data_IF_355630711550
#
_entry.id   IF_355630711550
#
_cell.length_a   1.000
_cell.length_b   1.000
_cell.length_c   1.000
_cell.angle_alpha   90.00
_cell.angle_beta   90.00
_cell.angle_gamma   90.00
#
_symmetry.space_group_name_H-M   'P 1'
#
loop_
_entity.id
_entity.type
_entity.pdbx_description
1 polymer ?
#
# COMPACT_ATOMS: atom_id res chain seq x y z
N UNK A 1 2.01 -4.30 -24.02
CA UNK A 1 0.97 -3.86 -22.83
C UNK A 1 0.85 -4.49 -21.79
N UNK A 2 0.56 -5.83 -21.27
CA UNK A 2 0.40 -5.98 -19.73
C UNK A 2 1.99 -6.47 -19.56
N UNK A 3 2.92 -7.17 -20.39
CA UNK A 3 4.42 -6.83 -19.74
C UNK A 3 4.72 -5.69 -19.37
N UNK A 4 4.54 -5.01 -20.26
CA UNK A 4 5.43 -3.64 -19.98
C UNK A 4 4.85 -2.72 -18.51
N UNK A 5 3.32 -3.08 -18.26
CA UNK A 5 2.47 -2.59 -16.98
C UNK A 5 3.35 -3.10 -16.05
N UNK A 6 3.74 -4.64 -16.48
CA UNK A 6 4.28 -5.34 -15.12
C UNK A 6 5.97 -4.99 -14.73
N UNK A 7 6.14 -4.04 -15.77
CA UNK A 7 7.83 -3.43 -15.60
C UNK A 7 8.15 -2.62 -14.77
N UNK A 8 6.38 -1.77 -15.30
CA UNK A 8 6.63 -0.62 -14.89
C UNK A 8 6.51 -0.32 -13.47
N UNK A 9 5.58 -1.68 -13.01
CA UNK A 9 5.29 -1.75 -11.35
C UNK A 9 6.56 -2.16 -10.77
N UNK A 10 7.33 -3.10 -11.39
CA UNK A 10 8.36 -3.80 -10.74
C UNK A 10 9.54 -2.18 -10.51
N UNK A 11 9.81 -1.06 -11.42
CA UNK A 11 10.17 -0.11 -11.36
C UNK A 11 9.71 1.34 -10.49
N UNK A 12 8.55 1.25 -9.97
CA UNK A 12 7.87 1.82 -9.08
C UNK A 12 8.17 1.26 -7.74
N UNK A 13 8.06 -0.15 -7.04
CA UNK A 13 8.65 -0.94 -6.24
C UNK A 13 9.91 -0.62 -5.94
N UNK A 14 11.04 -0.96 -7.08
CA UNK A 14 11.85 -0.45 -6.55
C UNK A 14 12.56 1.02 -6.49
N UNK A 15 12.09 2.18 -6.62
CA UNK A 15 12.46 3.09 -6.36
C UNK A 15 11.51 3.87 -5.13
N UNK A 16 10.94 2.50 -4.17
CA UNK A 16 10.04 3.15 -3.08
C UNK A 16 10.34 1.57 -2.17
N UNK A 17 11.88 2.05 -1.57
CA UNK A 17 12.04 1.46 -0.32
C UNK A 17 11.51 1.45 0.72
N UNK A 18 10.51 2.13 1.18
CA UNK A 18 10.03 2.83 2.16
C UNK A 18 8.70 3.26 1.97
N UNK A 19 8.15 3.23 3.20
CA UNK A 19 6.47 4.11 2.74
C UNK A 19 6.58 5.56 2.14
N UNK A 20 7.72 6.05 2.97
CA UNK A 20 7.96 8.03 2.59
C UNK A 20 8.33 7.44 1.09
N UNK A 21 8.78 6.71 0.44
CA UNK A 21 9.37 6.68 -0.95
C UNK A 21 8.17 6.39 -1.58
N UNK A 22 7.58 5.83 -1.37
CA UNK A 22 6.08 5.41 -1.88
C UNK A 22 5.31 6.62 -2.50
N UNK A 23 5.20 7.53 -1.56
CA UNK A 23 4.41 8.64 -1.50
C UNK A 23 4.83 9.76 -2.24
N UNK A 24 6.69 9.88 -2.20
CA UNK A 24 7.16 10.71 -2.64
C UNK A 24 7.03 10.26 -3.93
N UNK A 25 7.02 8.76 -4.84
CA UNK A 25 7.02 8.54 -5.96
C UNK A 25 5.48 8.68 -6.51
N UNK A 26 4.28 8.41 -5.80
CA UNK A 26 3.15 9.32 -5.56
C UNK A 26 3.19 10.62 -6.35
N UNK A 27 3.77 11.60 -5.68
CA UNK A 27 3.73 13.10 -5.51
C UNK A 27 4.58 13.46 -6.41
N UNK A 28 5.46 13.18 -6.74
CA UNK A 28 6.29 13.23 -8.22
C UNK A 28 5.05 12.97 -9.38
N UNK A 29 4.82 11.97 -8.96
CA UNK A 29 3.64 11.37 -10.51
C UNK A 29 2.63 12.57 -10.37
N UNK A 30 1.84 13.11 -9.77
CA UNK A 30 1.08 13.42 -9.60
C UNK A 30 1.28 15.12 -9.99
N UNK A 31 2.43 15.53 -9.67
CA UNK A 31 2.96 17.12 -9.95
C UNK A 31 3.05 16.62 -11.45
N UNK A 32 4.10 16.23 -12.03
CA UNK A 32 4.06 15.99 -13.25
C UNK A 32 2.98 15.47 -14.37
N UNK A 33 1.92 15.50 -13.57
CA UNK A 33 0.24 15.69 -14.17
C UNK A 33 -0.68 16.51 -13.94
N UNK A 34 -0.43 17.48 -13.50
CA UNK A 34 -0.32 18.85 -13.07
C UNK A 34 -1.26 19.28 -12.47
N UNK A 35 -1.05 18.31 -11.16
CA UNK A 35 -1.80 18.43 -9.53
C UNK A 35 -1.13 19.30 -8.70
N UNK A 36 -1.76 20.01 -8.11
CA UNK A 36 -1.50 21.38 -7.36
C UNK A 36 -1.14 20.87 -6.29
N UNK A 37 -0.37 20.65 -5.28
CA UNK A 37 -0.38 19.97 -3.86
C UNK A 37 -0.97 21.10 -3.02
N UNK A 38 -1.89 20.68 -1.93
CA UNK A 38 -2.78 21.53 -0.70
C UNK A 38 -2.31 21.12 0.29
N UNK A 39 -1.60 22.25 1.04
CA UNK A 39 -1.30 22.20 2.79
C UNK A 39 -2.42 22.53 3.51
N UNK A 40 -2.06 20.82 4.69
CA UNK A 40 -3.24 20.75 5.06
C UNK A 40 -3.55 21.98 6.09
N UNK A 41 -2.78 23.02 7.14
CA UNK A 41 -2.64 23.75 7.55
C UNK A 41 -3.46 25.26 6.99
N UNK A 42 -3.37 24.98 5.51
CA UNK A 42 -3.85 26.65 4.82
C UNK A 42 -5.08 26.46 4.34
N UNK A 43 -6.10 27.38 4.13
CA UNK A 43 -7.16 27.46 3.45
C UNK A 43 -7.36 27.08 2.34
N UNK A 44 -8.41 26.16 1.65
CA UNK A 44 -8.38 25.78 -0.01
C UNK A 44 -9.01 26.69 -0.47
N UNK A 45 -8.83 26.71 -1.96
CA UNK A 45 -9.39 27.69 -3.03
C UNK A 45 -9.36 26.83 -4.11
N UNK A 46 -10.57 25.73 -4.33
CA UNK A 46 -10.57 24.91 -4.95
C UNK A 46 -11.49 25.83 -6.26
N UNK A 47 -11.24 25.04 -7.67
CA UNK A 47 -12.28 25.49 -8.78
C UNK A 47 -12.75 24.47 -9.46
N UNK A 48 -13.68 24.51 -10.30
CA UNK A 48 -14.02 23.02 -11.29
C UNK A 48 -13.14 23.34 -12.25
N UNK A 49 -12.52 21.75 -13.05
CA UNK A 49 -11.45 21.72 -13.81
C UNK A 49 -10.23 21.38 -13.02
N UNK A 50 -10.37 22.04 -11.61
CA UNK A 50 -9.09 21.48 -10.80
C UNK A 50 -8.97 20.26 -10.63
N UNK A 51 -7.34 19.87 -10.30
CA UNK A 51 -6.57 18.52 -9.56
C UNK A 51 -5.41 19.16 -8.55
N UNK A 52 -5.85 18.53 -8.06
CA UNK A 52 -5.34 18.53 -6.10
C UNK A 52 -4.94 17.26 -5.79
N UNK A 53 -3.81 17.49 -4.81
CA UNK A 53 -3.66 16.41 -3.55
C UNK A 53 -3.23 17.35 -2.49
N UNK A 54 -3.25 16.09 -1.94
CA UNK A 54 -2.48 16.54 -0.23
C UNK A 54 -2.07 15.24 0.50
N UNK A 55 -0.94 15.53 1.02
CA UNK A 55 0.13 13.95 1.89
C UNK A 55 0.28 14.69 3.20
N UNK A 56 -0.20 13.81 4.28
CA UNK A 56 -0.09 13.59 5.64
C UNK A 56 1.15 12.82 5.97
N UNK A 57 1.90 13.23 6.72
CA UNK A 57 3.20 12.52 7.34
C UNK A 57 4.30 12.05 6.50
N UNK A 58 3.69 12.57 5.13
CA UNK A 58 4.68 11.80 3.91
C UNK A 58 4.57 10.55 3.95
N UNK A 59 3.87 9.50 4.23
CA UNK A 59 3.04 8.25 4.38
C UNK A 59 1.79 7.74 3.75
N UNK A 60 1.30 8.97 3.47
CA UNK A 60 -0.37 9.10 3.23
C UNK A 60 -0.61 9.90 1.98
N UNK A 61 -1.44 9.71 1.06
CA UNK A 61 -1.84 10.95 0.27
C UNK A 61 -3.06 10.69 -0.53
N UNK A 62 -4.04 11.59 -0.59
CA UNK A 62 -5.13 11.63 -1.25
C UNK A 62 -5.16 12.80 -2.31
N UNK A 63 -5.33 12.12 -3.73
CA UNK A 63 -5.82 12.97 -4.59
C UNK A 63 -6.82 12.78 -5.29
N UNK A 64 -7.41 14.08 -5.85
CA UNK A 64 -9.15 14.38 -6.64
C UNK A 64 -8.61 15.72 -7.95
N UNK A 65 -9.32 15.15 -8.71
CA UNK A 65 -10.41 16.06 -9.68
C UNK A 65 -11.17 16.61 -9.48
N UNK A 66 -11.86 17.73 -9.89
CA UNK A 66 -13.06 18.66 -9.73
C UNK A 66 -13.60 18.70 -10.88
N UNK A 67 -15.13 18.00 -11.22
CA UNK A 67 -15.48 18.33 -11.91
C UNK A 67 -15.42 19.39 -13.10
N UNK A 68 -15.87 20.12 -14.57
CA UNK A 68 -16.60 21.20 -14.64
C UNK A 68 -17.58 21.04 -14.36
N UNK A 69 -18.71 20.45 -13.97
CA UNK A 69 -20.09 20.93 -14.02
C UNK A 69 -19.67 20.37 -11.99
N UNK A 70 -21.02 20.10 -11.46
CA UNK A 70 -21.80 19.90 -10.28
C UNK A 70 -21.31 18.56 -10.56
N UNK A 71 -20.61 18.27 -9.50
CA UNK A 71 -20.73 16.61 -9.00
C UNK A 71 -21.65 15.89 -8.22
N UNK A 72 -22.02 14.78 -8.84
CA UNK A 72 -23.18 14.16 -8.11
C UNK A 72 -23.01 13.10 -6.87
N UNK A 73 -21.30 12.90 -6.94
CA UNK A 73 -21.03 11.88 -6.09
C UNK A 73 -18.97 11.53 -5.98
N UNK A 74 -18.96 10.86 -5.31
CA UNK A 74 -17.28 10.32 -5.19
C UNK A 74 -16.89 9.14 -5.53
N UNK A 75 -16.08 8.75 -6.50
CA UNK A 75 -15.69 7.66 -7.19
C UNK A 75 -14.05 7.68 -6.54
N UNK A 76 -13.99 6.34 -5.39
CA UNK A 76 -12.95 6.36 -4.80
C UNK A 76 -12.10 5.31 -5.23
N UNK A 77 -11.09 5.50 -4.62
CA UNK A 77 -9.72 3.91 -4.84
C UNK A 77 -9.50 4.20 -2.73
N UNK A 78 -8.88 3.01 -2.35
CA UNK A 78 -8.12 3.50 -0.90
C UNK A 78 -6.88 2.00 -1.21
N UNK A 79 -5.85 2.43 -0.77
CA UNK A 79 -4.89 1.47 -0.71
C UNK A 79 -3.99 1.94 0.18
N UNK A 80 -2.75 1.05 0.74
CA UNK A 80 -2.13 1.65 1.28
C UNK A 80 -0.42 1.75 1.22
N UNK A 81 0.65 2.27 2.02
CA UNK A 81 1.49 2.62 1.74
C UNK A 81 2.72 1.71 2.06
N UNK A 82 1.97 1.07 3.37
CA UNK A 82 3.03 0.31 4.36
C UNK A 82 3.52 -1.36 3.45
N UNK A 83 4.25 -1.84 3.95
CA UNK A 83 4.06 -3.94 4.05
C UNK A 83 5.25 -3.55 5.05
N UNK A 84 5.32 -5.53 5.58
CA UNK A 84 5.65 -5.98 6.58
C UNK A 84 7.14 -5.75 6.57
N UNK A 85 7.73 -5.47 7.20
CA UNK A 85 9.02 -5.52 7.46
C UNK A 85 9.69 -5.30 8.99
N UNK A 86 11.31 -5.11 9.05
CA UNK A 86 12.19 -4.89 10.24
C UNK A 86 12.51 -3.05 10.12
N UNK A 87 11.68 -2.76 11.48
CA UNK A 87 11.68 -1.49 11.88
C UNK A 87 13.29 -0.98 12.31
N UNK A 88 14.42 -0.55 12.33
CA UNK A 88 15.24 -0.03 13.40
C UNK A 88 14.84 0.72 14.38
N UNK A 89 15.40 0.11 15.47
CA UNK A 89 15.57 0.74 17.03
C UNK A 89 16.21 2.32 16.77
N UNK A 90 15.30 3.02 17.85
CA UNK A 90 16.27 4.54 18.44
C UNK A 90 17.54 4.45 18.39
N UNK A 91 17.84 3.86 19.01
CA UNK A 91 19.34 2.71 19.35
C UNK A 91 20.00 1.62 18.91
N UNK A 92 20.39 1.80 16.97
CA UNK A 92 19.93 0.24 16.76
C UNK A 92 21.36 0.02 17.37
N UNK A 93 22.48 0.41 16.84
CA UNK A 93 23.98 -0.72 17.13
C UNK A 93 24.17 -1.12 18.07
N UNK A 94 24.46 -2.74 18.01
CA UNK A 94 24.65 -3.92 19.45
C UNK A 94 25.73 -4.24 18.83
N UNK A 95 26.91 -4.64 20.11
CA UNK A 95 27.98 -5.64 19.86
C UNK A 95 27.23 -7.08 20.40
N UNK A 96 27.87 -7.79 19.57
CA UNK A 96 27.91 -8.85 19.58
C UNK A 96 29.41 -9.91 19.36
N UNK A 97 29.86 -9.98 20.49
CA UNK A 97 31.13 -10.50 20.33
C UNK A 97 32.12 -9.60 19.83
N UNK A 98 32.85 -10.42 18.66
CA UNK A 98 33.33 -9.24 17.60
C UNK A 98 32.59 -8.94 16.44
N UNK A 99 30.94 -8.99 15.95
CA UNK A 99 30.25 -8.38 15.19
C UNK A 99 29.62 -7.03 15.96
N UNK A 100 29.19 -6.61 14.71
CA UNK A 100 28.24 -5.88 14.37
C UNK A 100 26.93 -5.59 14.24
N UNK A 101 25.82 -5.53 15.01
CA UNK A 101 24.39 -5.87 14.32
C UNK A 101 23.16 -4.77 15.17
N UNK A 102 22.53 -4.66 14.07
CA UNK A 102 21.36 -3.97 14.27
C UNK A 102 20.65 -4.42 15.38
N UNK A 103 20.06 -3.40 16.13
CA UNK A 103 18.68 -3.62 16.81
C UNK A 103 17.41 -3.48 16.58
N UNK A 104 16.35 -4.04 15.67
CA UNK A 104 15.03 -3.95 14.80
C UNK A 104 14.05 -4.63 15.84
N UNK A 105 12.90 -4.38 15.15
CA UNK A 105 11.43 -4.86 15.62
C UNK A 105 10.74 -4.74 14.41
N UNK A 106 9.64 -5.89 14.30
CA UNK A 106 9.07 -6.49 13.38
C UNK A 106 7.80 -5.56 13.23
N UNK A 107 7.54 -5.03 11.86
CA UNK A 107 6.20 -4.45 11.52
C UNK A 107 5.52 -5.13 10.99
N UNK A 108 4.40 -5.36 11.51
CA UNK A 108 3.04 -6.04 10.61
C UNK A 108 3.10 -7.63 10.60
N UNK A 109 2.23 -8.37 10.35
CA UNK A 109 2.31 -9.72 10.44
C UNK A 109 3.63 -10.38 9.39
N UNK A 110 4.33 -10.58 9.38
CA UNK A 110 5.10 -11.01 8.34
C UNK A 110 5.79 -12.33 8.89
N UNK A 111 6.42 -13.15 7.63
CA UNK A 111 7.03 -13.66 7.54
C UNK A 111 8.58 -13.74 7.34
N UNK A 112 9.27 -13.91 8.45
CA UNK A 112 10.35 -13.57 9.30
C UNK A 112 11.82 -14.54 8.14
N UNK A 113 11.29 -15.75 7.93
CA UNK A 113 11.96 -16.68 7.88
C UNK A 113 13.06 -16.57 5.77
N UNK A 114 12.09 -15.81 5.12
CA UNK A 114 11.86 -15.29 4.13
C UNK A 114 13.64 -13.73 3.85
N UNK A 115 13.56 -13.06 5.11
CA UNK A 115 14.50 -12.36 5.10
C UNK A 115 16.12 -12.89 5.50
N UNK A 116 16.03 -13.93 5.67
CA UNK A 116 17.48 -14.69 5.84
C UNK A 116 17.93 -14.65 4.49
N UNK A 117 19.70 -14.89 4.82
CA UNK A 117 20.20 -14.80 3.80
C UNK A 117 20.31 -14.43 2.45
N UNK A 118 19.52 -12.88 2.65
CA UNK A 118 19.56 -11.70 1.69
C UNK A 118 20.73 -10.58 1.41
N UNK A 119 20.82 -9.94 0.67
CA UNK A 119 21.21 -8.81 0.68
C UNK A 119 19.94 -7.81 1.12
N UNK A 120 20.45 -6.88 2.42
CA UNK A 120 19.54 -5.56 2.54
C UNK A 120 20.13 -4.51 3.11
N UNK A 121 19.22 -3.16 2.94
CA UNK A 121 19.31 -2.23 3.37
C UNK A 121 18.56 -1.42 3.42
N UNK A 122 18.79 -0.09 3.98
CA UNK A 122 17.82 0.79 5.07
C UNK A 122 17.40 1.99 4.44
N UNK A 123 15.99 2.20 4.57
CA UNK A 123 15.84 3.37 3.94
C UNK A 123 14.71 3.98 4.82
N UNK A 124 14.25 5.47 4.09
CA UNK A 124 12.95 5.55 5.18
C UNK A 124 13.12 7.60 5.76
N UNK A 125 12.99 7.84 6.60
CA UNK A 125 13.57 9.19 7.06
C UNK A 125 14.32 9.99 7.79
N UNK A 126 14.96 11.00 7.85
CA UNK A 126 15.87 11.28 8.62
C UNK A 126 15.29 12.45 9.08
N UNK A 127 15.16 13.22 10.47
CA UNK A 127 14.28 14.23 10.88
C UNK A 127 15.90 15.43 11.31
N UNK A 128 16.34 16.58 10.63
CA UNK A 128 17.75 16.89 10.71
C UNK A 128 17.45 18.71 11.30
N UNK A 129 17.91 18.90 12.16
CA UNK A 129 17.98 20.62 12.78
C UNK A 129 18.77 21.18 12.04
N UNK A 130 18.46 22.19 11.30
CA UNK A 130 18.43 23.17 10.48
C UNK A 130 18.44 24.60 11.07
N UNK A 131 19.08 26.03 10.40
CA UNK A 131 18.62 27.01 10.85
C UNK A 131 17.54 27.63 10.81
N UNK A 132 16.30 26.89 9.93
CA UNK A 132 15.28 26.79 9.73
C UNK A 132 13.98 26.13 10.29
N UNK A 133 14.60 25.45 11.10
CA UNK A 133 13.85 24.55 12.03
C UNK A 133 14.00 23.15 11.77
N UNK A 134 13.32 22.31 11.77
CA UNK A 134 13.53 20.48 11.59
C UNK A 134 13.16 20.56 10.02
N UNK A 135 14.04 19.77 9.51
CA UNK A 135 13.99 19.28 8.15
C UNK A 135 13.75 17.43 7.85
N UNK A 136 12.94 17.46 6.82
CA UNK A 136 12.53 15.77 6.61
C UNK A 136 13.32 15.97 5.35
N UNK A 137 14.08 14.55 5.85
CA UNK A 137 15.19 14.33 4.72
C UNK A 137 14.81 12.74 3.99
N UNK A 138 14.67 12.65 3.23
CA UNK A 138 14.12 10.91 2.75
C UNK A 138 15.68 10.34 2.23
N UNK A 139 16.08 8.90 3.25
CA UNK A 139 17.30 8.58 2.95
C UNK A 139 17.38 6.78 2.55
N UNK A 140 18.14 6.43 1.66
CA UNK A 140 18.32 5.64 0.76
C UNK A 140 20.13 5.28 1.06
N UNK A 141 19.89 4.28 1.58
CA UNK A 141 21.74 3.30 1.66
C UNK A 141 21.63 2.79 0.76
N UNK A 142 21.31 2.91 -0.76
CA UNK A 142 21.12 2.22 -2.09
C UNK A 142 22.78 0.94 -2.42
N UNK A 143 22.97 0.60 -1.18
CA UNK A 143 23.63 -0.99 -1.73
C UNK A 143 23.56 -2.48 -0.74
N UNK A 144 24.05 -3.52 -0.58
CA UNK A 144 24.12 -4.31 0.16
C UNK A 144 25.11 -4.17 0.95
N UNK A 145 23.91 -3.51 2.39
CA UNK A 145 24.90 -3.20 3.68
C UNK A 145 24.18 -4.15 4.52
N UNK A 146 23.39 -4.79 4.58
CA UNK A 146 23.31 -6.20 5.86
C UNK A 146 23.00 -7.49 5.42
N UNK A 147 23.18 -8.41 6.52
CA UNK A 147 22.00 -9.77 6.11
C UNK A 147 21.80 -10.21 7.56
N UNK A 148 20.74 -11.00 7.36
CA UNK A 148 20.40 -11.84 8.58
C UNK A 148 20.54 -13.11 8.46
N UNK A 149 22.10 -14.11 8.94
CA UNK A 149 22.12 -15.04 8.30
C UNK A 149 21.70 -16.20 9.14
N UNK A 150 21.20 -17.20 8.80
CA UNK A 150 20.91 -18.39 8.82
C UNK A 150 22.31 -19.13 9.95
N UNK A 151 21.75 -19.81 11.02
CA UNK A 151 22.29 -20.65 11.60
C UNK A 151 22.74 -22.13 10.98
N UNK A 152 23.80 -22.89 10.55
CA UNK A 152 24.21 -23.69 9.86
C UNK A 152 23.22 -24.92 10.24
N UNK A 153 22.96 -25.52 9.29
CA UNK A 153 22.43 -27.22 9.12
C UNK A 153 23.30 -27.92 10.71
N UNK A 154 24.28 -27.83 10.57
CA UNK A 154 25.31 -28.44 11.34
C UNK A 154 24.88 -28.07 12.79
N UNK A 155 24.25 -26.87 13.18
CA UNK A 155 24.32 -26.27 14.48
C UNK A 155 22.87 -26.69 14.82
N UNK A 156 21.68 -27.02 13.78
CA UNK A 156 20.30 -26.81 13.80
C UNK A 156 20.07 -28.34 13.18
N UNK A 157 19.90 -29.41 13.55
CA UNK A 157 19.65 -30.71 12.51
C UNK A 157 18.20 -30.70 12.31
N UNK A 158 17.75 -29.64 12.91
CA UNK A 158 16.03 -29.97 13.07
C UNK A 158 15.48 -28.74 12.44
N UNK A 159 16.09 -27.83 11.53
CA UNK A 159 16.03 -26.82 10.83
C UNK A 159 14.67 -26.99 9.94
N UNK A 160 14.59 -28.15 9.03
CA UNK A 160 13.84 -28.07 7.89
C UNK A 160 12.73 -29.21 9.18
N UNK A 161 12.67 -29.21 10.46
CA UNK A 161 11.21 -29.61 10.90
C UNK A 161 10.37 -28.81 11.64
N UNK A 162 10.84 -27.46 11.50
CA UNK A 162 10.00 -26.18 11.72
C UNK A 162 10.99 -26.07 12.89
N UNK A 163 10.94 -24.35 12.51
CA UNK A 163 12.08 -23.40 13.75
C UNK A 163 11.06 -22.33 14.13
N UNK A 164 10.72 -22.48 15.48
CA UNK A 164 10.51 -21.05 15.90
C UNK A 164 11.38 -20.13 15.82
N UNK A 165 11.13 -19.13 15.21
CA UNK A 165 12.16 -18.04 15.00
C UNK A 165 11.58 -16.51 16.48
N UNK A 166 12.39 -16.48 16.90
CA UNK A 166 12.68 -15.21 17.98
C UNK A 166 13.34 -13.81 17.72
N UNK A 167 12.34 -12.71 17.32
CA UNK A 167 12.65 -11.70 16.56
C UNK A 167 13.96 -10.80 17.42
N UNK A 168 13.98 -10.80 18.64
CA UNK A 168 14.99 -10.24 19.45
C UNK A 168 16.46 -10.97 19.57
N UNK A 169 16.50 -12.32 19.03
CA UNK A 169 17.38 -13.10 18.92
C UNK A 169 18.18 -13.71 17.31
N UNK A 170 17.04 -13.83 16.67
CA UNK A 170 17.63 -14.56 15.42
C UNK A 170 17.45 -13.73 14.18
N UNK A 171 16.87 -12.96 14.19
CA UNK A 171 16.43 -11.74 13.23
C UNK A 171 17.21 -10.27 13.45
N UNK A 172 18.50 -10.47 13.77
CA UNK A 172 19.31 -9.06 14.00
C UNK A 172 20.55 -8.97 12.85
N UNK A 173 20.25 -7.66 11.92
CA UNK A 173 21.06 -8.41 11.04
C UNK A 173 22.28 -7.65 10.98
N UNK A 174 23.23 -8.39 10.77
CA UNK A 174 24.88 -8.47 10.76
C UNK A 174 25.33 -7.01 10.12
N UNK A 175 25.89 -5.54 10.43
CA UNK A 175 26.37 -4.86 9.76
C UNK A 175 27.63 -4.93 9.59
N UNK A 176 28.81 -5.63 10.47
CA UNK A 176 30.20 -5.56 10.35
C UNK A 176 30.85 -6.06 11.14
N UNK A 177 32.02 -5.59 11.30
CA UNK A 177 32.80 -5.99 13.13
C UNK A 177 33.18 -4.88 13.65
N UNK A 178 33.12 -5.14 15.30
CA UNK A 178 32.90 -4.28 16.51
C UNK A 178 33.91 -2.95 16.13
N UNK A 179 34.93 -3.52 15.21
CA UNK A 179 35.93 -2.05 15.20
C UNK A 179 34.97 -0.70 14.55
N UNK A 180 34.22 -1.29 13.91
CA UNK A 180 33.31 -0.03 13.35
C UNK A 180 32.15 0.55 13.92
N UNK A 181 31.99 0.32 15.52
CA UNK A 181 31.05 1.06 16.58
C UNK A 181 30.86 2.46 15.44
N UNK A 182 30.00 3.00 16.14
CA UNK A 182 29.22 4.05 15.57
C UNK A 182 29.33 4.54 13.97
N UNK A 183 29.54 3.46 13.34
CA UNK A 183 29.77 3.65 11.71
C UNK A 183 27.80 3.77 11.26
N UNK A 184 26.79 3.75 11.67
CA UNK A 184 25.66 3.54 11.92
C UNK A 184 24.87 5.15 11.47
N UNK A 185 25.68 5.78 12.52
CA UNK A 185 25.41 7.11 12.86
C UNK A 185 26.04 7.90 11.90
N UNK A 186 27.37 7.49 11.09
CA UNK A 186 28.06 8.19 10.34
C UNK A 186 27.29 8.04 8.79
N UNK A 187 26.86 6.48 8.20
CA UNK A 187 26.29 6.16 7.22
C UNK A 187 25.01 6.75 7.51
N UNK A 188 24.42 7.40 8.05
CA UNK A 188 22.76 7.89 7.86
C UNK A 188 22.92 9.53 7.93
N UNK A 189 24.10 9.95 8.51
CA UNK A 189 24.87 11.34 8.17
C UNK A 189 24.95 11.74 6.84
N UNK A 190 26.12 10.77 6.26
CA UNK A 190 26.50 11.25 4.89
C UNK A 190 25.21 10.68 3.74
N UNK A 191 24.07 9.85 4.22
CA UNK A 191 22.94 9.54 3.16
C UNK A 191 21.64 11.31 3.57
N UNK A 192 21.57 11.14 4.63
CA UNK A 192 21.10 12.73 4.94
C UNK A 192 21.72 13.80 4.51
N UNK A 193 23.08 13.91 4.23
CA UNK A 193 23.66 14.90 3.65
C UNK A 193 23.71 15.91 4.89
N UNK A 194 24.21 15.65 6.15
CA UNK A 194 24.24 16.66 7.34
C UNK A 194 25.61 16.07 8.64
N UNK A 195 25.50 16.78 9.28
CA UNK A 195 25.82 16.49 10.84
C UNK A 195 25.57 15.53 11.10
N UNK A 196 26.26 14.50 11.72
CA UNK A 196 25.44 13.26 13.02
C UNK A 196 24.76 14.13 14.28
N UNK A 197 25.31 15.21 14.52
CA UNK A 197 24.61 16.03 15.88
C UNK A 197 23.19 16.68 15.18
N UNK A 198 23.13 16.71 13.99
CA UNK A 198 21.84 17.65 13.42
C UNK A 198 21.22 16.49 13.77
N UNK A 199 20.87 15.39 13.76
CA UNK A 199 20.29 14.38 13.17
C UNK A 199 19.04 14.09 15.01
N UNK A 200 18.21 14.94 14.89
CA UNK A 200 17.04 14.73 15.67
C UNK A 200 16.38 13.29 16.07
N UNK A 201 16.51 12.77 15.30
CA UNK A 201 15.69 11.07 15.16
C UNK A 201 15.31 10.61 13.72
N UNK A 202 14.71 9.61 13.41
CA UNK A 202 14.85 8.65 12.28
C UNK A 202 13.58 7.35 12.44
N UNK A 203 13.39 7.25 11.10
CA UNK A 203 12.07 6.42 11.15
C UNK A 203 12.44 5.57 9.81
N UNK A 204 13.56 4.63 9.90
CA UNK A 204 14.07 4.01 9.18
C UNK A 204 13.84 2.28 9.10
N UNK A 205 13.47 1.76 7.94
CA UNK A 205 12.74 0.30 7.63
C UNK A 205 14.18 -0.64 6.73
N UNK A 206 14.22 -1.56 6.82
CA UNK A 206 14.85 -2.44 6.27
C UNK A 206 14.12 -2.98 4.81
N UNK A 207 14.98 -3.21 3.67
CA UNK A 207 14.42 -3.61 2.24
C UNK A 207 15.27 -4.72 1.48
N UNK A 208 14.40 -5.87 1.01
CA UNK A 208 15.56 -6.62 0.92
C UNK A 208 15.64 -6.25 -0.89
N UNK A 209 17.09 -6.14 -1.18
CA UNK A 209 17.59 -5.55 -2.05
C UNK A 209 17.98 -6.32 -3.67
N UNK A 210 16.96 -7.29 -3.47
CA UNK A 210 16.32 -8.69 -4.69
C UNK A 210 15.58 -7.56 -5.45
N UNK A 211 16.02 -7.68 -6.75
CA UNK A 211 15.13 -7.00 -7.87
C UNK A 211 13.43 -7.63 -8.19
N UNK A 212 12.98 -6.78 -8.45
CA UNK A 212 11.67 -7.74 -9.03
C UNK A 212 12.23 -8.50 -10.48
N UNK A 213 11.01 -9.71 -10.36
CA UNK A 213 11.59 -10.30 -11.99
C UNK A 213 10.09 -10.58 -12.12
N UNK A 214 10.02 -10.51 -13.85
CA UNK A 214 8.66 -11.24 -14.40
C UNK A 214 9.42 -12.95 -14.51
N UNK A 215 8.13 -13.79 -14.54
CA UNK A 215 9.24 -15.07 -14.50
C UNK A 215 7.63 -15.95 -15.04
N UNK A 216 8.22 -17.47 -15.09
CA UNK A 216 7.31 -18.44 -15.48
C UNK A 216 7.62 -18.71 -17.22
N UNK A 217 6.77 -19.78 -17.72
CA UNK A 217 7.39 -20.57 -19.25
C UNK A 217 7.20 -19.52 -20.04
N UNK A 218 5.51 -18.58 -19.74
CA UNK A 218 5.30 -17.58 -20.80
C UNK A 218 5.35 -16.31 -20.17
N UNK A 219 6.11 -15.89 -18.94
CA UNK A 219 6.43 -14.78 -18.29
C UNK A 219 5.36 -14.05 -17.95
N UNK A 220 4.51 -14.86 -16.97
CA UNK A 220 2.97 -14.51 -16.59
C UNK A 220 2.57 -14.24 -15.22
N UNK A 221 3.60 -14.55 -14.50
CA UNK A 221 3.87 -13.66 -13.21
C UNK A 221 4.91 -13.15 -12.73
N UNK A 222 5.06 -12.11 -11.86
CA UNK A 222 5.55 -10.95 -11.19
C UNK A 222 5.89 -11.68 -9.55
N UNK A 223 7.14 -11.91 -9.62
CA UNK A 223 7.81 -11.75 -8.23
C UNK A 223 9.23 -10.55 -7.66
N UNK A 224 8.23 -9.93 -6.07
CA UNK A 224 8.50 -8.60 -5.93
C UNK A 224 8.51 -8.47 -4.48
N UNK A 225 9.53 -8.10 -3.82
CA UNK A 225 8.67 -7.20 -2.31
C UNK A 225 7.78 -6.62 -2.53
N UNK A 226 6.94 -6.26 -1.87
CA UNK A 226 5.97 -5.30 -1.22
C UNK A 226 4.80 -5.35 -2.34
N UNK A 227 4.64 -6.30 -3.29
CA UNK A 227 3.31 -6.18 -4.13
C UNK A 227 1.92 -5.94 -3.16
N UNK A 228 1.74 -6.26 -1.96
CA UNK A 228 0.98 -6.13 -0.84
C UNK A 228 1.82 -4.63 -0.05
N UNK A 229 1.04 -3.48 -0.91
CA UNK A 229 0.07 -3.55 -1.36
C UNK A 229 0.60 -2.33 -2.53
N UNK A 230 1.40 -2.07 -3.01
CA UNK A 230 2.42 -1.32 -3.96
C UNK A 230 1.57 -2.01 -5.26
N UNK A 231 1.06 -3.09 -5.63
CA UNK A 231 0.75 -3.25 -6.99
C UNK A 231 -0.78 -2.30 -7.12
N UNK A 232 -1.67 -2.70 -5.35
CA UNK A 232 -2.32 -1.79 -6.00
C UNK A 232 -2.78 -0.07 -5.74
N UNK A 233 -1.90 0.50 -5.16
CA UNK A 233 -1.12 1.46 -5.13
C UNK A 233 -0.96 2.06 -6.43
N UNK A 234 -0.17 1.41 -7.41
CA UNK A 234 0.17 1.37 -8.34
C UNK A 234 -0.67 1.45 -9.66
N UNK A 235 -1.48 0.43 -9.44
CA UNK A 235 -3.15 -0.33 -10.12
C UNK A 235 -3.85 0.90 -10.56
N UNK A 236 -4.18 1.43 -8.93
CA UNK A 236 -5.29 2.47 -8.65
C UNK A 236 -4.73 4.53 -9.13
N UNK A 237 -3.32 4.49 -9.24
CA UNK A 237 -2.95 5.78 -10.14
C UNK A 237 -2.98 5.85 -11.04
N UNK A 238 -2.01 4.29 -11.58
CA UNK A 238 -2.53 4.26 -13.08
C UNK A 238 -3.49 4.49 -13.68
N UNK A 239 -4.46 4.12 -12.89
CA UNK A 239 -5.86 4.12 -13.45
C UNK A 239 -6.70 5.59 -12.74
N UNK A 240 -6.55 6.17 -11.87
CA UNK A 240 -6.70 7.70 -11.85
C UNK A 240 -6.08 8.73 -12.72
N UNK A 241 -4.67 8.59 -13.17
CA UNK A 241 -4.18 9.38 -14.32
C UNK A 241 -4.63 9.14 -15.51
N UNK A 242 -5.16 8.13 -15.82
CA UNK A 242 -5.47 7.71 -16.96
C UNK A 242 -6.76 7.99 -17.53
N UNK A 243 -7.72 7.92 -16.39
CA UNK A 243 -9.30 8.47 -16.80
C UNK A 243 -9.74 9.95 -16.97
N UNK A 244 -10.55 9.76 -17.63
CA UNK A 244 -10.84 10.71 -18.26
C UNK A 244 -11.92 11.44 -16.96
N UNK A 245 -12.48 13.16 -17.32
CA UNK A 245 -13.70 13.62 -16.65
C UNK A 245 -14.68 12.55 -16.75
N UNK A 246 -15.40 12.76 -15.71
CA UNK A 246 -16.76 12.27 -15.18
C UNK A 246 -17.81 13.04 -14.70
N UNK A 247 -18.83 12.67 -14.30
CA UNK A 247 -19.78 13.69 -13.62
C UNK A 247 -20.00 13.21 -11.87
N UNK A 248 -19.02 12.62 -11.43
CA UNK A 248 -18.40 12.60 -10.09
C UNK A 248 -17.18 12.81 -9.63
N UNK A 249 -16.56 12.94 -8.22
CA UNK A 249 -15.39 13.83 -8.47
C UNK A 249 -14.41 12.31 -8.23
N UNK A 250 -13.34 11.56 -9.13
CA UNK A 250 -12.74 11.06 -8.45
C UNK A 250 -11.73 10.96 -7.90
N UNK A 251 -11.47 10.02 -6.71
CA UNK A 251 -10.78 10.27 -5.41
C UNK A 251 -9.79 9.36 -5.85
N UNK A 252 -8.37 9.39 -5.77
CA UNK A 252 -7.20 8.10 -4.93
C UNK A 252 -6.77 8.56 -3.79
N UNK A 253 -6.44 7.28 -3.02
CA UNK A 253 -6.40 7.32 -0.89
C UNK A 253 -5.49 6.45 -1.12
N UNK A 254 -4.14 6.70 -0.78
CA UNK A 254 -3.24 6.02 0.23
C UNK A 254 -2.94 6.42 1.40
N UNK A 255 -3.60 5.05 2.24
CA UNK A 255 -3.35 5.36 3.83
C UNK A 255 -2.10 4.75 4.05
N UNK A 256 -1.70 4.84 5.57
CA UNK A 256 -0.50 4.06 5.99
C UNK A 256 -1.07 3.42 7.53
N UNK A 257 -0.09 2.70 7.88
CA UNK A 257 -0.60 1.59 8.73
C UNK A 257 -1.04 0.25 8.67
N UNK A 258 -1.66 0.52 7.48
CA UNK A 258 -2.38 -0.88 7.45
C UNK A 258 -2.38 -2.33 8.15
N UNK A 259 -1.26 -2.63 7.76
CA UNK A 259 -0.20 -3.39 8.20
C UNK A 259 -0.42 -3.62 10.12
N UNK A 260 -0.05 -2.60 10.81
CA UNK A 260 -0.91 -2.84 12.15
C UNK A 260 -1.65 -2.36 12.89
N UNK A 261 -3.38 -1.89 11.67
CA UNK A 261 -4.46 -2.08 11.95
C UNK A 261 -4.91 -0.38 11.82
N UNK A 262 -4.42 0.63 11.12
CA UNK A 262 -4.95 1.54 10.69
C UNK A 262 -4.72 2.64 11.46
N UNK A 263 -4.91 2.42 12.93
CA UNK A 263 -5.21 3.43 14.15
C UNK A 263 -4.20 4.13 14.62
N UNK A 264 -3.88 5.30 13.24
CA UNK A 264 -2.65 6.13 13.51
C UNK A 264 -3.48 7.67 12.56
N UNK A 265 -2.21 8.74 12.70
CA UNK A 265 -3.09 10.48 12.41
C UNK A 265 -2.91 10.05 10.81
N UNK A 266 -2.34 9.26 10.36
CA UNK A 266 -1.77 8.82 8.65
C UNK A 266 -2.83 7.54 8.00
N UNK A 267 -3.18 6.83 9.19
CA UNK A 267 -3.73 5.49 8.70
C UNK A 267 -5.53 5.42 8.30
N UNK A 268 -6.53 4.46 7.94
CA UNK A 268 -7.50 4.45 7.24
C UNK A 268 -8.67 5.01 8.74
N UNK A 269 -8.20 4.44 9.83
CA UNK A 269 -8.72 4.87 11.20
C UNK A 269 -8.74 6.47 11.32
N UNK A 270 -7.96 7.23 10.71
CA UNK A 270 -8.24 8.33 10.83
C UNK A 270 -8.78 9.43 10.04
N UNK A 271 -8.87 11.00 10.26
CA UNK A 271 -10.27 11.52 9.98
C UNK A 271 -9.76 12.34 8.53
N UNK A 272 -8.83 11.63 7.99
CA UNK A 272 -7.82 12.12 6.59
C UNK A 272 -8.80 11.97 5.73
N UNK A 273 -9.83 11.10 5.48
CA UNK A 273 -10.49 11.25 4.00
C UNK A 273 -11.69 11.98 4.66
N UNK A 274 -12.15 11.76 5.75
CA UNK A 274 -13.93 12.60 5.97
C UNK A 274 -13.18 14.10 5.77
N UNK A 275 -12.07 14.32 6.83
CA UNK A 275 -12.14 16.23 6.64
C UNK A 275 -11.88 16.47 5.61
N UNK A 276 -10.74 15.58 4.23
CA UNK A 276 -10.96 16.35 3.06
C UNK A 276 -11.82 15.89 2.67
N UNK A 277 -12.93 15.50 2.08
CA UNK A 277 -14.40 15.88 1.58
C UNK A 277 -14.86 16.37 2.25
N UNK A 278 -15.20 16.92 3.28
CA UNK A 278 -15.76 17.62 3.60
C UNK A 278 -15.07 19.11 3.62
N UNK A 279 -13.42 19.39 3.61
CA UNK A 279 -13.03 21.03 3.10
C UNK A 279 -13.42 20.98 1.61
N UNK A 280 -13.23 19.81 1.23
CA UNK A 280 -13.83 20.55 -0.81
C UNK A 280 -14.81 21.01 -0.61
N UNK A 281 -15.90 20.08 0.37
CA UNK A 281 -17.34 20.70 0.15
C UNK A 281 -17.32 22.05 0.22
N UNK A 282 -16.36 22.54 1.19
CA UNK A 282 -16.39 24.10 1.74
C UNK A 282 -16.28 24.69 1.18
N UNK A 283 -14.96 24.59 0.34
CA UNK A 283 -14.46 25.13 -0.65
C UNK A 283 -15.30 25.32 -2.27
N UNK A 284 -15.77 24.84 -2.42
CA UNK A 284 -17.28 24.43 -3.52
C UNK A 284 -18.50 25.56 -3.35
N UNK A 285 -18.89 25.62 -1.98
CA UNK A 285 -19.93 26.39 -1.50
C UNK A 285 -20.62 24.75 -1.44
N UNK A 286 -20.63 23.89 -0.89
CA UNK A 286 -21.40 22.42 -0.96
C UNK A 286 -21.98 22.49 0.56
N UNK A 287 -23.31 22.80 0.33
CA UNK A 287 -23.80 22.64 2.05
C UNK A 287 -23.55 20.92 2.71
N UNK A 288 -23.19 20.64 3.67
CA UNK A 288 -23.26 19.55 4.68
C UNK A 288 -24.53 18.40 4.34
N UNK A 289 -25.75 18.96 3.99
CA UNK A 289 -27.31 18.51 3.57
C UNK A 289 -27.11 17.72 2.19
N UNK A 290 -26.31 18.68 1.07
CA UNK A 290 -26.12 18.31 -0.46
C UNK A 290 -24.80 17.19 -0.18
N UNK A 291 -23.57 17.24 1.16
CA UNK A 291 -22.56 15.88 1.28
C UNK A 291 -23.10 15.13 1.16
N UNK A 292 -23.83 14.82 2.44
CA UNK A 292 -24.92 13.61 2.60
C UNK A 292 -25.23 13.16 1.24
N UNK A 293 -25.82 13.44 0.37
CA UNK A 293 -26.04 13.17 -0.80
C UNK A 293 -25.24 12.33 -1.30
N UNK A 294 -24.37 13.20 -2.07
CA UNK A 294 -23.31 12.83 -2.65
C UNK A 294 -22.55 11.72 -1.99
N UNK A 295 -22.64 11.45 -1.07
CA UNK A 295 -21.55 9.88 -0.19
C UNK A 295 -23.13 9.25 -0.81
N UNK A 296 -23.67 8.92 -0.64
CA UNK A 296 -24.79 8.09 -0.81
C UNK A 296 -24.57 7.89 -2.31
N UNK A 297 -24.58 8.84 -3.49
CA UNK A 297 -24.27 8.34 -4.70
C UNK A 297 -22.73 8.21 -4.84
N UNK A 298 -22.13 7.29 -4.08
CA UNK A 298 -20.63 7.33 -4.06
C UNK A 298 -20.54 5.76 -4.03
N UNK A 299 -19.44 5.63 -4.42
CA UNK A 299 -18.67 3.77 -4.50
C UNK A 299 -16.96 4.20 -4.35
N UNK A 300 -16.77 3.15 -3.14
CA UNK A 300 -15.42 2.60 -2.80
C UNK A 300 -14.78 2.01 -3.15
N UNK A 301 -13.64 1.52 -4.14
CA UNK A 301 -12.99 0.32 -3.82
C UNK A 301 -11.96 0.16 -2.93
N UNK A 302 -12.01 -0.81 -1.78
CA UNK A 302 -10.64 -1.08 -1.14
C UNK A 302 -9.81 -1.62 -1.49
N UNK A 303 -8.64 -1.20 -2.34
CA UNK A 303 -7.96 -2.26 -3.08
C UNK A 303 -6.52 -2.53 -2.04
N UNK A 304 -6.58 -3.99 -1.83
CA UNK A 304 -5.79 -4.88 -0.69
C UNK A 304 -6.00 -5.56 -1.24
N UNK A 305 -4.75 -6.72 -1.76
CA UNK A 305 -4.28 -7.84 -2.22
C UNK A 305 -4.70 -8.47 -1.58
N UNK A 306 -5.34 -10.21 -1.83
CA UNK A 306 -6.14 -11.43 -1.76
C UNK A 306 -5.40 -12.63 -2.10
N UNK A 307 -5.55 -13.44 -0.82
CA UNK A 307 -4.97 -14.81 -1.25
C UNK A 307 -5.79 -15.76 -2.62
N UNK A 308 -4.59 -15.99 -3.30
CA UNK A 308 -4.89 -16.78 -4.39
C UNK A 308 -4.44 -18.45 -3.67
N UNK A 309 -5.13 -19.72 -3.95
CA UNK A 309 -4.85 -20.56 -3.75
C UNK A 309 -3.57 -21.40 -4.31
N UNK A 310 -2.46 -21.65 -2.78
CA UNK A 310 -1.48 -22.40 -3.15
C UNK A 310 -1.97 -23.41 -4.03
N UNK A 311 -0.60 -23.73 -4.56
CA UNK A 311 -0.41 -24.77 -5.61
C UNK A 311 -0.15 -26.12 -4.56
N UNK A 312 0.59 -25.85 -3.82
CA UNK A 312 1.22 -27.28 -2.66
C UNK A 312 0.48 -27.20 -1.91
N UNK A 313 -0.76 -26.41 -1.38
CA UNK A 313 -1.43 -26.16 -0.09
C UNK A 313 -2.68 -25.64 -0.31
N UNK A 314 -3.62 -26.70 -0.99
CA UNK A 314 -4.93 -26.64 -2.06
C UNK A 314 -5.92 -26.39 -0.27
N UNK A 315 -5.74 -27.22 0.11
CA UNK A 315 -6.76 -27.47 1.74
C UNK A 315 -7.21 -26.37 2.74
N UNK A 316 -6.09 -25.24 2.45
CA UNK A 316 -6.36 -23.89 2.86
C UNK A 316 -7.39 -22.88 2.71
N UNK A 317 -7.70 -22.71 1.00
CA UNK A 317 -8.91 -22.36 0.65
C UNK A 317 -9.91 -23.05 0.82
N UNK A 318 -10.52 -22.18 0.60
CA UNK A 318 -12.42 -21.91 1.13
C UNK A 318 -12.78 -22.92 -0.72
N UNK A 319 -13.18 -24.02 -1.04
CA UNK A 319 -13.24 -25.09 -2.39
C UNK A 319 -14.04 -24.40 -3.27
N UNK A 320 -15.18 -23.07 -3.11
CA UNK A 320 -16.21 -22.91 -3.62
C UNK A 320 -15.94 -21.20 -3.78
N UNK A 321 -14.86 -20.78 -2.98
CA UNK A 321 -14.37 -19.15 -3.41
C UNK A 321 -13.01 -19.17 -3.44
N UNK A 322 -12.35 -19.84 -4.24
CA UNK A 322 -10.89 -19.73 -4.15
C UNK A 322 -9.97 -18.75 -5.21
N UNK A 323 -9.44 -17.60 -5.17
CA UNK A 323 -8.92 -17.30 -6.94
C UNK A 323 -7.58 -17.72 -7.20
N UNK A 324 -7.41 -17.57 -8.14
CA UNK A 324 -6.31 -18.29 -9.05
C UNK A 324 -5.22 -17.10 -9.76
N UNK A 325 -4.38 -17.12 -9.64
CA UNK A 325 -3.46 -15.89 -10.50
C UNK A 325 -3.81 -16.43 -11.37
N UNK A 326 -3.93 -15.01 -12.35
CA UNK A 326 -4.45 -14.13 -13.56
C UNK A 326 -5.66 -15.14 -14.36
N UNK A 327 -6.35 -14.99 -12.84
CA UNK A 327 -7.81 -15.36 -13.69
C UNK A 327 -8.73 -14.29 -13.52
N UNK A 328 -8.26 -13.05 -13.03
CA UNK A 328 -8.99 -12.05 -12.62
C UNK A 328 -8.67 -11.40 -11.33
N UNK A 329 -8.95 -9.82 -10.93
CA UNK A 329 -9.10 -9.45 -9.88
C UNK A 329 -10.22 -10.06 -8.31
N UNK A 330 -9.64 -10.17 -7.65
CA UNK A 330 -10.46 -10.82 -6.36
C UNK A 330 -11.30 -9.70 -5.85
N UNK A 331 -12.79 -10.27 -5.74
CA UNK A 331 -13.87 -9.66 -4.92
C UNK A 331 -14.21 -10.25 -3.01
N UNK A 332 -13.57 -9.90 -2.62
CA UNK A 332 -13.16 -10.52 -1.07
C UNK A 332 -14.56 -10.05 -0.03
N UNK A 333 -15.33 -11.37 0.51
CA UNK A 333 -16.68 -11.53 1.20
C UNK A 333 -16.04 -12.08 2.84
N UNK A 334 -16.79 -11.91 3.89
CA UNK A 334 -16.32 -12.24 5.36
C UNK A 334 -17.69 -11.88 5.81
N UNK A 335 -17.97 -12.69 6.44
CA UNK A 335 -19.69 -12.66 7.02
C UNK A 335 -19.22 -11.76 8.43
N UNK A 336 -18.00 -11.94 8.81
CA UNK A 336 -17.99 -10.80 10.54
C UNK A 336 -17.29 -9.39 9.99
N UNK A 337 -17.83 -9.00 8.66
CA UNK A 337 -17.66 -8.16 8.17
C UNK A 337 -16.33 -7.28 7.86
N UNK A 338 -14.83 -8.36 8.11
CA UNK A 338 -13.58 -8.42 8.01
C UNK A 338 -13.28 -7.41 6.37
N UNK A 339 -14.10 -7.84 5.65
CA UNK A 339 -14.06 -7.16 4.86
C UNK A 339 -15.37 -6.30 4.42
N UNK A 340 -15.64 -5.06 4.08
CA UNK A 340 -16.71 -4.22 3.70
C UNK A 340 -17.98 -4.51 2.80
N UNK A 341 -17.51 -5.51 1.92
CA UNK A 341 -18.38 -6.00 0.47
C UNK A 341 -19.35 -6.48 0.80
N UNK A 342 -20.57 -5.26 0.59
CA UNK A 342 -21.78 -5.85 0.54
C UNK A 342 -22.54 -6.42 -0.21
N UNK A 343 -23.96 -6.74 -0.50
CA UNK A 343 -24.20 -7.57 -1.91
C UNK A 343 -24.68 -6.83 -2.76
N UNK A 344 -25.05 -5.68 -2.32
CA UNK A 344 -24.85 -4.13 -3.47
C UNK A 344 -23.62 -3.67 -3.93
N UNK A 345 -22.54 -3.43 -3.31
CA UNK A 345 -21.47 -2.97 -3.39
C UNK A 345 -20.68 -4.18 -4.62
N UNK A 346 -21.34 -5.36 -4.45
CA UNK A 346 -20.77 -6.67 -5.23
C UNK A 346 -21.17 -6.50 -6.71
N UNK A 347 -22.48 -6.30 -6.63
CA UNK A 347 -23.39 -6.20 -8.18
C UNK A 347 -22.45 -4.87 -8.74
N UNK A 348 -22.44 -3.40 -8.25
CA UNK A 348 -21.78 -2.73 -8.87
C UNK A 348 -20.33 -3.03 -9.29
N UNK A 349 -19.80 -3.33 -8.29
CA UNK A 349 -17.82 -4.04 -8.98
C UNK A 349 -18.22 -5.02 -10.31
N UNK A 350 -19.53 -6.28 -10.12
CA UNK A 350 -19.63 -6.73 -11.37
C UNK A 350 -19.81 -6.11 -12.35
N UNK A 351 -20.54 -5.51 -12.17
CA UNK A 351 -21.04 -4.19 -13.68
C UNK A 351 -19.74 -3.70 -13.92
N UNK A 352 -18.83 -2.87 -12.97
CA UNK A 352 -17.54 -2.39 -13.60
C UNK A 352 -16.75 -3.08 -14.24
N UNK A 353 -16.37 -4.28 -13.37
CA UNK A 353 -16.03 -5.23 -14.00
C UNK A 353 -16.04 -5.25 -15.78
N UNK A 354 -17.55 -5.58 -15.97
CA UNK A 354 -17.95 -5.70 -17.17
C UNK A 354 -17.64 -4.39 -17.99
N UNK A 355 -18.18 -2.96 -17.66
CA UNK A 355 -17.35 -2.21 -18.44
C UNK A 355 -16.22 -2.11 -18.89
N UNK A 356 -14.96 -2.53 -17.70
CA UNK A 356 -13.75 -2.49 -18.05
C UNK A 356 -13.37 -3.74 -19.05
N UNK A 357 -13.98 -4.88 -18.82
CA UNK A 357 -14.05 -6.31 -19.69
C UNK A 357 -12.92 -7.18 -18.93
N UNK A 358 -12.55 -6.94 -17.59
CA UNK A 358 -12.03 -7.75 -16.82
C UNK A 358 -12.57 -8.75 -16.19
N UNK A 359 -11.87 -9.74 -15.91
CA UNK A 359 -12.13 -10.89 -14.96
C UNK A 359 -12.72 -10.42 -14.10
N UNK A 360 -13.21 -11.48 -12.99
CA UNK A 360 -13.41 -10.82 -11.37
C UNK A 360 -13.75 -12.58 -11.46
N UNK A 361 -13.04 -12.39 -9.65
CA UNK A 361 -12.77 -14.16 -8.76
C UNK A 361 -13.44 -13.44 -7.74
N UNK A 362 -13.87 -14.45 -7.04
CA UNK A 362 -14.40 -14.55 -5.42
C UNK A 362 -13.57 -15.39 -4.57
N UNK A 363 -13.61 -14.19 -3.27
CA UNK A 363 -12.55 -15.15 -1.97
C UNK A 363 -13.70 -14.44 -1.15
N UNK A 364 -13.60 -15.73 0.04
CA UNK A 364 -13.96 -16.01 1.45
C UNK A 364 -12.89 -16.80 2.16
N UNK A 365 -12.59 -16.46 3.26
CA UNK A 365 -12.19 -17.42 4.31
C UNK A 365 -12.80 -19.04 4.10
N UNK A 366 -11.49 -20.47 4.34
CA UNK A 366 -12.73 -20.99 4.75
C UNK A 366 -12.71 -21.16 6.60
N UNK A 367 -14.35 -21.44 6.47
CA UNK A 367 -14.73 -21.15 7.45
C UNK A 367 -14.28 -21.37 9.11
N UNK A 368 -13.16 -22.36 8.90
CA UNK A 368 -12.23 -22.28 10.14
C UNK A 368 -10.98 -21.73 10.70
N UNK A 369 -11.13 -20.67 9.04
CA UNK A 369 -9.74 -19.98 9.30
C UNK A 369 -9.95 -18.22 9.41
N UNK A 370 -9.78 -18.02 10.76
CA UNK A 370 -9.92 -16.23 10.58
C UNK A 370 -9.32 -15.54 9.76
N UNK A 371 -10.24 -14.74 9.06
CA UNK A 371 -9.61 -14.11 7.97
C UNK A 371 -8.86 -12.68 8.36
N UNK A 372 -7.67 -12.10 7.53
CA UNK A 372 -7.38 -10.86 7.73
C UNK A 372 -8.73 -9.67 7.62
N UNK A 373 -8.07 -8.55 7.90
CA UNK A 373 -9.05 -7.33 7.61
C UNK A 373 -8.14 -6.02 6.64
N UNK A 374 -9.04 -5.90 5.95
CA UNK A 374 -8.49 -4.23 5.49
C UNK A 374 -9.16 -3.45 5.84
N UNK A 375 -8.46 -2.18 5.16
CA UNK A 375 -8.96 -0.54 5.29
C UNK A 375 -9.98 -0.59 5.06
N UNK A 376 -11.16 -1.27 4.51
CA UNK A 376 -11.96 -0.86 3.59
C UNK A 376 -13.22 -1.02 5.05
N UNK A 377 -13.13 -2.01 5.80
CA UNK A 377 -14.13 -1.92 6.95
C UNK A 377 -13.74 -1.19 7.87
N UNK A 378 -12.23 -0.26 7.93
CA UNK A 378 -12.17 0.70 8.79
C UNK A 378 -12.44 2.09 8.65
N UNK A 379 -12.54 2.58 7.11
CA UNK A 379 -12.78 3.29 6.54
C UNK A 379 -14.37 3.67 6.77
N UNK A 380 -14.69 2.72 6.39
CA UNK A 380 -16.62 2.82 6.07
C UNK A 380 -17.65 3.18 7.61
N UNK A 381 -16.85 3.16 9.00
CA UNK A 381 -17.14 4.19 9.92
C UNK A 381 -17.01 5.67 10.08
N UNK A 382 -16.25 6.18 9.10
CA UNK A 382 -15.92 7.36 9.42
C UNK A 382 -16.54 8.10 7.67
N UNK A 383 -16.40 7.51 6.63
CA UNK A 383 -17.04 7.77 5.35
C UNK A 383 -18.19 7.10 5.04
N UNK A 384 -19.34 6.98 5.09
CA UNK A 384 -20.24 6.02 4.97
C UNK A 384 -20.62 5.88 3.19
N UNK A 385 -20.38 5.62 2.52
CA UNK A 385 -20.12 4.89 1.48
C UNK A 385 -20.53 3.66 1.22
N UNK A 386 -21.30 3.00 0.05
CA UNK A 386 -20.85 1.54 -0.96
C UNK A 386 -19.48 1.53 -1.30
N UNK A 387 -18.73 0.23 -0.17
CA UNK A 387 -17.83 -0.28 -0.39
C UNK A 387 -17.96 -1.70 -1.23
N UNK A 388 -16.65 -2.09 -1.63
CA UNK A 388 -16.00 -3.63 -2.27
C UNK A 388 -14.91 -3.70 -1.83
N UNK A 389 -14.00 -4.24 -1.06
CA UNK A 389 -13.17 -4.43 -1.11
C UNK A 389 -12.55 -5.90 -2.34
N UNK A 390 -11.53 -5.38 -2.87
CA UNK A 390 -10.91 -6.09 -3.98
C UNK A 390 -9.25 -5.81 -3.32
N UNK A 391 -8.65 -6.96 -4.70
CA UNK A 391 -7.38 -6.97 -4.77
C UNK A 391 -6.62 -7.87 -5.80
N UNK A 392 -5.29 -7.75 -6.03
CA UNK A 392 -4.71 -9.24 -6.71
C UNK A 392 -4.61 -10.01 -6.03
N UNK A 393 -4.70 -11.73 -6.75
CA UNK A 393 -4.57 -12.38 -5.83
C UNK A 393 -3.36 -12.92 -6.08
N UNK A 394 -2.78 -13.47 -4.73
CA UNK A 394 -1.18 -13.08 -4.58
C UNK A 394 -0.87 -14.96 -3.77
N UNK A 395 0.16 -15.03 -3.95
CA UNK A 395 0.91 -16.20 -2.82
C UNK A 395 2.33 -15.44 -2.58
N UNK A 396 2.29 -16.29 -1.10
CA UNK A 396 3.04 -15.68 -0.07
C UNK A 396 3.19 -14.50 0.54
N UNK A 397 1.68 -13.94 0.54
CA UNK A 397 1.67 -12.66 0.99
C UNK A 397 2.24 -12.22 2.37
N UNK A 398 2.91 -11.42 2.58
CA UNK A 398 3.59 -10.80 3.68
C UNK A 398 5.26 -11.54 3.68
N UNK A 399 5.28 -12.23 2.68
CA UNK A 399 7.43 -12.85 2.52
C UNK A 399 7.45 -11.17 2.40
N UNK A 400 9.01 -11.41 2.27
CA UNK A 400 9.75 -10.34 1.50
C UNK A 400 9.86 -10.56 -0.16
N UNK A 401 9.24 -11.13 -0.34
CA UNK A 401 9.18 -11.70 -1.74
C UNK A 401 8.01 -12.79 -2.16
N UNK A 402 7.34 -11.83 -3.04
CA UNK A 402 5.81 -12.12 -3.41
C UNK A 402 5.69 -12.55 -4.15
N UNK A 403 4.30 -13.28 -4.95
CA UNK A 403 4.36 -13.62 -6.52
C UNK A 403 2.37 -13.03 -6.48
N UNK A 404 2.51 -12.38 -8.01
CA UNK A 404 1.31 -12.09 -8.24
C UNK A 404 1.31 -12.79 -9.84
N UNK A 405 -0.19 -12.57 -10.64
CA UNK A 405 -0.42 -12.33 -11.83
C UNK A 405 -0.11 -11.45 -12.73
N UNK A 406 0.70 -11.68 -13.89
CA UNK A 406 0.77 -10.21 -15.04
C UNK A 406 -0.46 -9.84 -15.69
N UNK A 407 -1.46 -10.66 -15.49
CA UNK A 407 -2.85 -10.13 -16.21
C UNK A 407 -4.17 -9.52 -15.40
N UNK A 408 -3.32 -9.88 -14.26
CA UNK A 408 -4.59 -9.18 -12.85
C UNK A 408 -3.99 -7.93 -12.60
N UNK A 409 -2.93 -7.52 -12.76
CA UNK A 409 -2.81 -6.36 -12.64
C UNK A 409 -2.93 -5.49 -13.91
N UNK A 410 -2.84 -5.84 -14.83
CA UNK A 410 -4.10 -5.01 -15.85
C UNK A 410 -5.25 -4.68 -16.07
N UNK A 411 -6.31 -6.32 -15.01
CA UNK A 411 -6.95 -6.14 -14.84
C UNK A 411 -7.79 -4.74 -13.84
N UNK A 412 -6.79 -5.06 -13.23
CA UNK A 412 -7.02 -4.23 -11.90
C UNK A 412 -6.79 -2.50 -12.33
N UNK A 413 -5.97 -2.05 -12.92
CA UNK A 413 -5.45 -0.55 -13.73
C UNK A 413 -7.01 -0.51 -14.78
N UNK A 414 -7.47 -1.07 -15.58
CA UNK A 414 -8.47 -1.10 -16.64
C UNK A 414 -9.99 -0.72 -15.20
N UNK A 415 -9.78 -1.30 -13.89
CA UNK A 415 -11.09 -1.65 -13.34
C UNK A 415 -11.02 0.05 -12.70
N UNK A 416 -10.00 -0.14 -12.09
CA UNK A 416 -9.69 1.29 -11.57
C UNK A 416 -9.99 2.71 -12.28
N UNK A 417 -9.40 2.54 -13.55
CA UNK A 417 -9.72 3.74 -14.71
C UNK A 417 -11.27 3.47 -14.89
N UNK A 418 -12.08 2.72 -15.47
CA UNK A 418 -13.42 2.73 -15.15
C UNK A 418 -14.24 3.41 -14.25
N UNK A 419 -13.59 2.75 -12.53
CA UNK A 419 -14.29 3.55 -11.61
C UNK A 419 -14.53 4.99 -11.78
N UNK A 420 -13.06 5.81 -12.00
CA UNK A 420 -12.82 7.08 -12.01
C UNK A 420 -13.88 8.08 -13.49
N UNK A 421 -14.13 7.07 -13.80
CA UNK A 421 -14.89 7.40 -15.61
C UNK A 421 -16.29 7.12 -15.03
N UNK A 422 -16.87 6.99 -14.19
CA UNK A 422 -17.97 6.06 -13.66
C UNK A 422 -18.84 6.97 -12.81
N UNK A 423 -20.26 6.64 -12.47
CA UNK A 423 -20.95 7.64 -11.16
C UNK A 423 -21.72 6.16 -10.89
N UNK A 424 -22.09 6.72 -10.11
CA UNK A 424 -23.67 5.69 -9.00
C UNK A 424 -24.69 6.85 -9.10
N UNK A 425 -25.87 6.44 -9.45
CA UNK A 425 -27.11 7.11 -9.44
C UNK A 425 -28.40 6.15 -8.35
N UNK A 426 -29.02 6.69 -7.55
CA UNK A 426 -30.13 5.89 -6.45
C UNK A 426 -31.34 6.69 -7.04
N UNK A 427 -32.46 5.83 -8.01
CA UNK A 427 -33.44 6.57 -7.72
C UNK A 427 -34.75 5.32 -7.76
N UNK A 428 -35.70 5.54 -6.83
CA UNK A 428 -36.97 4.63 -7.04
C UNK A 428 -36.61 3.46 -6.48
N UNK A 429 -35.67 2.72 -5.78
CA UNK A 429 -35.23 1.38 -5.16
C UNK A 429 -34.52 0.83 -6.09
N UNK A 430 -33.86 1.49 -7.26
CA UNK A 430 -33.00 1.41 -8.53
C UNK A 430 -31.55 1.78 -8.22
N UNK A 431 -30.41 0.73 -8.55
CA UNK A 431 -29.11 1.21 -7.96
C UNK A 431 -28.23 1.22 -9.92
N UNK A 432 -27.84 1.99 -10.18
CA UNK A 432 -27.05 2.37 -11.47
C UNK A 432 -25.72 2.91 -11.46
N UNK A 433 -24.79 1.65 -11.78
CA UNK A 433 -23.84 2.25 -12.64
C UNK A 433 -24.01 3.31 -14.05
N UNK A 434 -23.42 4.49 -13.72
CA UNK A 434 -23.91 5.50 -14.86
C UNK A 434 -22.40 6.07 -15.38
#
# INVERSE_FOLDING_TARGET
>A
MKKTLAKELLQFIEKSPSTYHVIENVRRRLLASGYTELEENARWSLVHGGKYFLTRGGTSCIAFRIPEEAARGFMLTASHSDSPSFKLKENPERAAGHYLQLSTEKYGGMLMAPWFDRPLSIAGRVLVDTENGIETRLVNIDRDLLIIPNLAIHMNRAANDGVKLLANIDTLPLLGSIENRGCFLKLLSEAAVCGAEQILGHDLTLYVRQPGAIFGAQEEYIASQKLDDLACVFASLEGFLASKPASCVPVFCVFDNEEVGSATRQGAASTLLRDTLRRMAASLGITNGHLARMLDESFLLSCDNAHAQHPNHPEFADPGNCPYLNEGVVLKFNANQRYATSGIAAALYRKLCQRACAKVQVYANRSDIPGGSTLGSIASTLVPVEMADIGLPQLAMHSCYETAGVSDLFDLVNICRTLFESGVEKSGGLIRLV
#
